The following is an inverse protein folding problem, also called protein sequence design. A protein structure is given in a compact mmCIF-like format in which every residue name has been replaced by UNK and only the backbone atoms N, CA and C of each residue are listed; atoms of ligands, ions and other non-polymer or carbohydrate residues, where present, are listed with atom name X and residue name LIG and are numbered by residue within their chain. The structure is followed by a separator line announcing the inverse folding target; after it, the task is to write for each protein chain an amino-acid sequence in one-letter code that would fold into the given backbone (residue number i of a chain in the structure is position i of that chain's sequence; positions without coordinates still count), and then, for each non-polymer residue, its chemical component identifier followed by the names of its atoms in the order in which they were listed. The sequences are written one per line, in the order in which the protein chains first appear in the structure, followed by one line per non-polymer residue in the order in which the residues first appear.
data_IF_946670775224
#
_entry.id   IF_946670775224
#
_cell.length_a   1.000
_cell.length_b   1.000
_cell.length_c   1.000
_cell.angle_alpha   90.00
_cell.angle_beta   90.00
_cell.angle_gamma   90.00
#
_symmetry.space_group_name_H-M   'P 1'
#
loop_
_entity.id
_entity.type
_entity.pdbx_description
1 polymer ?
#
# COMPACT_ATOMS: atom_id res chain seq x y z
N UNK A 1 30.45 28.23 13.39
CA UNK A 1 29.31 28.13 12.36
C UNK A 1 29.34 26.35 12.19
N UNK A 2 28.43 25.73 12.38
CA UNK A 2 28.34 24.29 11.96
C UNK A 2 27.71 24.19 10.61
N UNK A 3 28.60 23.79 9.92
CA UNK A 3 27.80 24.00 8.01
C UNK A 3 26.66 22.37 8.28
N UNK A 4 26.04 23.28 7.75
CA UNK A 4 24.50 22.69 7.02
C UNK A 4 24.42 21.04 7.91
N UNK A 5 23.15 21.23 8.52
CA UNK A 5 22.27 19.86 9.58
C UNK A 5 21.31 19.49 8.14
N UNK A 6 22.25 19.10 7.08
CA UNK A 6 21.27 17.90 6.17
C UNK A 6 20.35 16.95 6.48
N UNK A 7 18.77 16.56 6.53
CA UNK A 7 18.65 15.82 7.33
C UNK A 7 18.61 14.53 5.96
N UNK A 8 18.13 13.48 6.98
CA UNK A 8 17.94 12.29 5.82
C UNK A 8 17.07 12.41 5.20
N UNK A 9 16.17 12.69 4.86
CA UNK A 9 15.46 13.25 4.06
C UNK A 9 15.51 14.09 2.72
N UNK A 10 16.79 15.32 3.24
CA UNK A 10 17.41 16.24 2.30
C UNK A 10 18.66 15.12 1.25
N UNK A 11 19.15 14.24 2.18
CA UNK A 11 20.36 13.43 1.65
C UNK A 11 19.16 12.57 0.50
N UNK A 12 17.92 12.45 0.87
CA UNK A 12 17.37 11.54 0.36
C UNK A 12 16.70 11.53 -1.26
N UNK A 13 16.33 13.32 -1.36
CA UNK A 13 16.00 14.16 -2.38
C UNK A 13 17.17 14.43 -3.16
N UNK A 14 18.05 14.53 -2.77
CA UNK A 14 19.39 15.34 -3.40
C UNK A 14 20.34 13.86 -3.85
N UNK A 15 20.81 12.77 -3.22
CA UNK A 15 21.51 12.10 -3.49
C UNK A 15 21.32 10.91 -3.93
N UNK A 16 19.73 10.44 -3.01
CA UNK A 16 20.07 9.18 -3.94
C UNK A 16 18.57 8.71 -4.76
N UNK A 17 17.58 9.77 -4.75
CA UNK A 17 16.44 9.64 -5.42
C UNK A 17 16.18 9.57 -6.90
N UNK A 18 17.26 11.09 -7.36
CA UNK A 18 17.73 11.13 -8.54
C UNK A 18 18.41 9.59 -9.41
N UNK A 19 18.71 8.69 -8.90
CA UNK A 19 19.44 7.53 -9.13
C UNK A 19 18.84 6.10 -8.56
N UNK A 20 17.44 6.25 -8.52
CA UNK A 20 16.78 5.33 -7.49
C UNK A 20 16.47 4.07 -8.56
N UNK A 21 16.22 4.08 -9.83
CA UNK A 21 16.04 2.96 -11.38
C UNK A 21 17.76 2.63 -11.17
N UNK A 22 19.08 2.53 -10.78
CA UNK A 22 20.27 2.25 -10.80
C UNK A 22 20.46 1.56 -9.65
N UNK A 23 19.67 2.07 -8.42
CA UNK A 23 20.06 1.27 -6.52
C UNK A 23 18.50 0.64 -6.57
N UNK A 24 17.47 0.77 -7.19
CA UNK A 24 15.93 0.54 -6.48
C UNK A 24 15.98 -0.80 -5.79
N UNK A 25 16.57 -2.07 -6.48
CA UNK A 25 17.04 -3.14 -5.96
C UNK A 25 17.61 -3.43 -4.65
N UNK A 26 18.50 -2.46 -4.25
CA UNK A 26 19.33 -2.37 -2.87
C UNK A 26 18.84 -1.62 -1.74
N UNK A 27 18.08 -0.02 -2.42
CA UNK A 27 17.12 1.04 -1.61
C UNK A 27 16.13 0.11 -1.02
N UNK A 28 15.59 -0.62 -1.50
CA UNK A 28 14.43 -1.65 -1.51
C UNK A 28 14.57 -2.36 -0.29
N UNK A 29 15.31 -3.36 -0.65
CA UNK A 29 16.32 -4.28 0.58
C UNK A 29 17.10 -3.67 1.65
N UNK A 30 17.18 -2.02 1.64
CA UNK A 30 17.25 -1.46 3.13
C UNK A 30 16.04 -1.24 3.27
N UNK A 31 15.20 -0.52 3.06
CA UNK A 31 14.12 -0.15 3.33
C UNK A 31 13.50 -1.53 4.18
N UNK A 32 12.91 -2.43 3.45
CA UNK A 32 12.59 -3.89 4.07
C UNK A 32 13.19 -4.06 5.21
N UNK A 33 14.16 -4.24 5.14
CA UNK A 33 14.84 -4.94 6.21
C UNK A 33 14.91 -3.66 7.80
N UNK A 34 14.76 -2.58 7.52
CA UNK A 34 14.51 -1.88 8.69
C UNK A 34 12.84 -1.50 9.08
N UNK A 35 12.02 -1.50 8.07
CA UNK A 35 10.31 -1.82 8.04
C UNK A 35 10.53 -2.86 9.14
N UNK A 36 10.68 -4.30 8.74
CA UNK A 36 10.84 -5.09 9.66
C UNK A 36 11.11 -5.28 11.01
N UNK A 37 12.32 -4.48 11.10
CA UNK A 37 12.93 -4.69 12.37
C UNK A 37 12.20 -3.46 13.67
N UNK A 38 11.54 -2.09 12.80
CA UNK A 38 10.62 -1.52 13.14
C UNK A 38 9.37 -2.01 13.77
N UNK A 39 9.03 -3.02 12.96
CA UNK A 39 7.52 -3.69 13.33
C UNK A 39 7.86 -4.66 14.34
N UNK A 40 8.80 -5.63 14.09
CA UNK A 40 9.36 -6.10 15.37
C UNK A 40 9.78 -5.53 17.15
N UNK A 41 10.24 -4.37 16.98
CA UNK A 41 10.11 -4.04 17.94
C UNK A 41 8.94 -3.07 18.77
N UNK A 42 7.94 -2.44 18.02
CA UNK A 42 6.72 -2.22 18.16
C UNK A 42 6.11 -3.42 19.11
N UNK A 43 6.18 -4.40 18.30
CA UNK A 43 5.31 -5.36 18.54
C UNK A 43 6.18 -5.96 20.51
N UNK A 44 7.68 -5.53 20.35
CA UNK A 44 8.07 -6.11 21.30
C UNK A 44 7.54 -4.70 23.20
N UNK A 45 7.43 -4.20 22.37
CA UNK A 45 7.40 -2.19 23.20
C UNK A 45 5.80 -2.34 24.01
N UNK A 46 5.21 -3.47 23.38
CA UNK A 46 3.35 -3.74 24.44
C UNK A 46 2.31 -3.25 23.94
N UNK A 47 0.80 -3.44 24.52
CA UNK A 47 0.04 -2.71 24.15
C UNK A 47 0.00 -1.19 23.95
N UNK A 48 0.22 -0.50 24.78
CA UNK A 48 -0.30 0.68 24.68
C UNK A 48 0.61 1.64 23.96
N UNK A 49 1.70 0.97 23.68
CA UNK A 49 2.59 1.74 22.21
C UNK A 49 2.01 1.14 20.74
N UNK A 50 0.96 -0.03 20.91
CA UNK A 50 0.51 -0.83 19.69
C UNK A 50 -0.17 0.73 18.71
N UNK A 51 0.01 1.85 18.66
CA UNK A 51 -0.53 2.60 17.73
C UNK A 51 0.78 2.41 16.59
N UNK A 52 0.44 1.04 16.05
CA UNK A 52 1.34 0.71 15.17
C UNK A 52 1.62 2.05 13.94
N UNK A 53 3.02 1.35 13.42
CA UNK A 53 3.35 2.79 12.32
C UNK A 53 1.71 3.09 11.06
N UNK A 54 0.92 2.00 11.24
CA UNK A 54 -0.32 2.14 10.05
C UNK A 54 -0.92 3.31 10.75
N UNK A 55 -0.86 3.81 11.67
CA UNK A 55 -1.49 4.77 12.62
C UNK A 55 -1.26 6.51 12.27
N UNK A 56 -0.11 5.99 12.46
CA UNK A 56 0.91 7.57 12.03
C UNK A 56 1.06 7.81 10.77
N UNK A 57 1.11 7.18 9.77
CA UNK A 57 0.96 7.20 8.37
C UNK A 57 -0.03 6.82 7.82
N UNK A 58 -1.05 7.86 7.25
CA UNK A 58 -2.51 7.33 6.70
C UNK A 58 -2.29 6.33 5.75
N UNK A 59 -1.41 6.59 4.46
CA UNK A 59 -1.56 6.25 3.73
C UNK A 59 -0.20 5.72 3.21
N UNK A 60 -0.22 4.75 2.10
CA UNK A 60 1.61 4.63 1.25
C UNK A 60 1.89 5.75 0.63
N UNK A 61 1.10 6.74 -0.01
CA UNK A 61 1.35 7.81 -0.74
C UNK A 61 0.93 8.69 0.54
N UNK A 62 1.92 9.01 0.96
CA UNK A 62 1.70 10.49 2.54
C UNK A 62 1.11 11.79 1.44
N UNK A 63 0.23 12.36 2.10
CA UNK A 63 0.08 13.61 2.14
C UNK A 63 1.21 14.53 2.70
N UNK A 64 1.15 15.99 1.71
CA UNK A 64 2.87 16.88 2.54
C UNK A 64 3.10 17.06 4.18
N UNK A 65 1.85 16.45 5.09
CA UNK A 65 1.43 17.37 6.04
C UNK A 65 2.19 15.51 6.74
N UNK A 66 2.32 14.45 6.59
CA UNK A 66 2.82 13.35 6.90
C UNK A 66 4.43 12.96 6.79
N UNK A 67 5.41 14.06 6.29
CA UNK A 67 6.69 13.83 5.86
C UNK A 67 7.94 13.13 6.89
N UNK A 68 7.55 13.67 8.51
CA UNK A 68 8.93 14.17 9.25
C UNK A 68 9.23 13.04 9.78
N UNK A 69 8.50 11.90 9.65
CA UNK A 69 9.19 10.68 10.26
C UNK A 69 10.31 9.94 9.47
N UNK A 70 11.46 9.63 10.44
CA UNK A 70 12.04 8.32 9.96
C UNK A 70 11.79 7.27 9.22
N UNK A 71 10.42 6.66 10.03
CA UNK A 71 9.94 5.37 9.18
C UNK A 71 9.46 5.71 7.74
N UNK A 72 8.46 7.01 7.68
CA UNK A 72 8.01 7.98 6.70
C UNK A 72 8.99 7.45 5.51
N UNK A 73 10.40 8.30 5.45
CA UNK A 73 11.39 7.92 4.92
C UNK A 73 11.37 6.50 4.17
N UNK A 74 11.34 5.57 4.98
CA UNK A 74 11.93 4.29 4.23
C UNK A 74 10.58 3.52 3.57
N UNK A 75 9.40 3.94 4.30
CA UNK A 75 8.41 3.55 3.31
C UNK A 75 8.70 4.56 1.89
N UNK A 76 8.85 5.58 1.80
CA UNK A 76 8.79 6.42 0.70
C UNK A 76 9.95 5.91 -0.38
N UNK A 77 11.37 5.14 0.36
CA UNK A 77 12.40 4.37 -0.57
C UNK A 77 11.44 3.34 -0.70
N UNK A 78 11.02 2.75 -0.08
CA UNK A 78 10.52 1.08 -0.44
C UNK A 78 9.53 1.41 -1.60
N UNK A 79 8.56 2.57 -1.13
CA UNK A 79 7.58 2.85 -2.83
C UNK A 79 8.41 3.22 -3.82
N UNK A 80 9.14 4.19 -3.88
CA UNK A 80 9.95 4.95 -5.26
C UNK A 80 10.53 3.61 -5.49
N UNK A 81 11.40 3.06 -4.99
CA UNK A 81 12.08 1.65 -5.05
C UNK A 81 11.21 0.81 -6.03
N UNK A 82 9.92 0.56 -5.53
CA UNK A 82 8.80 -0.33 -5.88
C UNK A 82 8.44 0.29 -7.19
N UNK A 83 8.15 0.71 -7.55
CA UNK A 83 7.84 1.96 -8.82
C UNK A 83 8.56 1.37 -9.95
N UNK A 84 10.01 2.24 -9.73
CA UNK A 84 10.57 1.90 -10.09
C UNK A 84 11.44 0.39 -10.61
N UNK A 85 11.06 -0.78 -10.05
CA UNK A 85 10.93 -1.76 -10.35
C UNK A 85 9.90 -2.62 -11.10
N UNK A 86 8.63 -2.02 -10.86
CA UNK A 86 7.16 -2.51 -12.19
C UNK A 86 7.77 -1.88 -12.88
N UNK A 87 8.22 -0.74 -12.85
CA UNK A 87 8.06 0.05 -14.60
C UNK A 87 9.45 -0.66 -16.05
N UNK A 88 10.12 -1.24 -15.10
CA UNK A 88 11.35 -2.33 -15.62
C UNK A 88 10.53 -3.67 -15.87
N UNK A 89 9.65 -3.88 -15.68
CA UNK A 89 8.89 -5.02 -15.59
C UNK A 89 9.88 -6.44 -14.82
N UNK A 90 10.40 -5.85 -13.74
CA UNK A 90 11.58 -7.22 -13.13
C UNK A 90 10.86 -7.75 -12.25
N UNK A 91 11.49 -9.31 -12.25
CA UNK A 91 10.69 -10.98 -12.03
C UNK A 91 11.37 -10.20 -10.69
N UNK A 92 11.93 -10.00 -9.88
CA UNK A 92 12.13 -9.52 -8.81
C UNK A 92 11.04 -8.25 -7.79
N UNK A 93 10.53 -7.32 -8.58
CA UNK A 93 9.40 -7.26 -8.21
C UNK A 93 7.83 -8.07 -7.76
N UNK A 94 7.76 -9.08 -8.77
CA UNK A 94 6.41 -9.86 -8.61
C UNK A 94 6.79 -10.81 -7.08
N UNK A 95 8.25 -11.03 -7.29
CA UNK A 95 8.60 -12.43 -6.17
C UNK A 95 8.29 -11.62 -4.94
N UNK A 96 8.84 -10.03 -4.61
CA UNK A 96 8.89 -9.36 -3.53
C UNK A 96 7.47 -8.84 -3.04
N UNK A 97 6.38 -8.70 -4.32
CA UNK A 97 4.97 -8.41 -3.81
C UNK A 97 4.20 -9.58 -3.04
N UNK A 98 4.69 -10.71 -3.46
CA UNK A 98 4.26 -12.10 -2.94
C UNK A 98 4.70 -11.99 -1.36
N UNK A 99 5.74 -11.76 -1.45
CA UNK A 99 6.77 -12.03 -0.21
C UNK A 99 6.29 -11.05 1.20
N UNK A 100 5.82 -9.68 0.53
CA UNK A 100 5.08 -8.50 1.52
C UNK A 100 3.67 -8.75 1.64
N UNK A 101 2.83 -9.40 0.64
CA UNK A 101 1.87 -10.25 1.02
C UNK A 101 1.80 -10.87 1.54
N UNK A 102 2.69 -11.97 1.64
CA UNK A 102 2.29 -12.78 2.63
C UNK A 102 3.12 -12.52 4.20
N UNK A 103 3.87 -11.33 4.32
CA UNK A 103 4.69 -10.93 5.30
C UNK A 103 3.09 -10.68 6.62
N UNK A 104 3.77 -10.91 7.54
CA UNK A 104 2.98 -10.43 9.13
C UNK A 104 2.92 -8.90 9.36
N UNK A 105 3.71 -8.21 8.25
CA UNK A 105 3.85 -6.63 8.74
C UNK A 105 3.21 -5.54 8.09
N UNK A 106 2.29 -4.93 8.71
CA UNK A 106 1.23 -4.30 7.92
C UNK A 106 1.53 -3.26 7.10
N UNK A 107 2.70 -3.02 7.14
CA UNK A 107 3.43 -1.84 5.96
C UNK A 107 3.52 -2.73 4.95
N UNK A 108 4.25 -3.64 4.82
CA UNK A 108 4.97 -4.34 3.69
C UNK A 108 3.38 -5.02 3.16
N UNK A 109 2.62 -5.06 3.66
CA UNK A 109 1.08 -5.26 3.20
C UNK A 109 0.46 -4.34 2.77
N UNK A 110 0.49 -3.45 2.95
CA UNK A 110 0.34 -1.87 2.71
C UNK A 110 0.76 -1.85 1.33
N UNK A 111 2.20 -1.63 1.21
CA UNK A 111 2.96 -1.60 -0.25
C UNK A 111 2.68 -2.68 -0.89
N UNK A 112 2.59 -3.57 -0.59
CA UNK A 112 1.80 -4.79 -1.68
C UNK A 112 0.38 -4.67 -2.72
N UNK A 113 -0.33 -4.06 -1.40
CA UNK A 113 -1.53 -3.54 -2.28
C UNK A 113 -0.99 -2.27 -3.14
N UNK A 114 -0.34 -1.77 -2.16
CA UNK A 114 0.13 -0.30 -3.54
C UNK A 114 0.64 -0.27 -4.97
N UNK A 115 1.54 -1.64 -4.51
CA UNK A 115 2.48 -2.53 -5.78
C UNK A 115 1.27 -2.99 -6.80
N UNK A 116 0.22 -3.17 -6.17
CA UNK A 116 -0.79 -4.17 -7.28
C UNK A 116 -1.35 -3.27 -7.48
N UNK A 117 -1.83 -1.90 -7.18
CA UNK A 117 -2.70 -1.02 -7.55
C UNK A 117 -2.25 -0.32 -9.13
N UNK A 118 -0.83 -0.07 -8.84
CA UNK A 118 0.29 0.42 -10.11
C UNK A 118 0.81 -0.35 -10.87
N UNK A 119 0.57 -1.46 -11.11
CA UNK A 119 1.12 -2.91 -11.90
C UNK A 119 0.61 -2.65 -13.14
N UNK A 120 1.38 -1.99 -14.38
CA UNK A 120 0.62 -2.25 -15.92
C UNK A 120 0.90 -3.33 -16.53
N UNK A 121 1.20 -4.48 -16.02
CA UNK A 121 1.69 -5.45 -15.96
C UNK A 121 0.02 -7.15 -15.78
N UNK A 122 -1.15 -6.08 -15.18
CA UNK A 122 -1.71 -7.24 -15.10
C UNK A 122 -3.32 -6.10 -15.28
N UNK A 123 -4.12 -6.78 -15.89
CA UNK A 123 -5.29 -5.78 -16.06
C UNK A 123 -6.47 -6.09 -14.93
N UNK A 124 -7.53 -4.87 -14.67
CA UNK A 124 -8.64 -4.55 -13.58
C UNK A 124 -8.58 -6.03 -12.86
N UNK A 125 -9.45 -6.96 -13.50
CA UNK A 125 -9.96 -8.15 -13.47
C UNK A 125 -9.40 -9.01 -12.58
N UNK A 126 -7.89 -8.79 -13.32
CA UNK A 126 -6.61 -9.94 -12.28
C UNK A 126 -6.27 -9.00 -11.32
N UNK A 127 -6.55 -7.66 -10.73
CA UNK A 127 -6.43 -6.98 -9.67
C UNK A 127 -6.95 -6.82 -8.61
N UNK A 128 -8.94 -7.31 -9.37
CA UNK A 128 -9.55 -7.32 -8.22
C UNK A 128 -9.59 -8.89 -7.98
N UNK A 129 -9.48 -9.63 -8.26
CA UNK A 129 -9.35 -11.49 -8.16
C UNK A 129 -8.69 -11.27 -7.56
N UNK A 130 -7.42 -10.81 -7.42
CA UNK A 130 -6.34 -10.87 -6.42
C UNK A 130 -6.36 -10.01 -5.36
N UNK A 131 -7.38 -9.30 -4.63
CA UNK A 131 -7.71 -8.40 -3.51
C UNK A 131 -8.89 -9.47 -3.26
N UNK A 132 -9.78 -9.87 -3.59
CA UNK A 132 -10.51 -10.82 -3.04
C UNK A 132 -10.26 -12.04 -2.25
N UNK A 133 -9.03 -12.86 -3.15
CA UNK A 133 -8.91 -13.53 -2.98
C UNK A 133 -7.07 -13.61 -1.58
N UNK A 134 -7.07 -12.53 -1.05
CA UNK A 134 -6.44 -12.29 -0.13
C UNK A 134 -7.09 -12.03 1.27
N UNK A 135 -8.47 -11.77 1.00
CA UNK A 135 -9.16 -11.23 2.32
C UNK A 135 -9.03 -10.18 2.60
N UNK A 136 -8.77 -8.79 1.87
CA UNK A 136 -7.84 -7.40 2.45
C UNK A 136 -8.93 -6.38 2.65
N UNK A 137 -9.67 -6.90 1.66
CA UNK A 137 -10.85 -5.89 1.40
C UNK A 137 -11.82 -5.33 2.62
N UNK A 138 -11.97 -6.51 3.70
CA UNK A 138 -12.64 -6.19 4.89
C UNK A 138 -11.32 -5.79 6.28
N UNK A 139 -10.24 -5.97 5.63
CA UNK A 139 -9.12 -5.50 6.99
C UNK A 139 -9.40 -4.19 7.10
N UNK A 140 -9.40 -3.81 7.99
CA UNK A 140 -9.69 -2.35 8.82
C UNK A 140 -8.16 -1.91 9.00
N UNK A 141 -6.69 -2.37 8.75
CA UNK A 141 -5.42 -1.74 8.90
C UNK A 141 -5.25 -1.68 6.95
N UNK A 142 -5.67 -2.84 5.83
CA UNK A 142 -5.06 -2.53 4.35
C UNK A 142 -6.51 -1.40 4.21
N UNK A 143 -8.02 -1.34 4.60
CA UNK A 143 -8.96 -0.64 3.87
C UNK A 143 -8.50 0.61 2.87
N UNK A 144 -7.53 1.49 3.15
CA UNK A 144 -7.51 2.90 2.91
C UNK A 144 -6.57 2.22 1.35
N UNK A 145 -5.54 1.45 1.51
CA UNK A 145 -4.91 0.88 -0.12
C UNK A 145 -5.81 0.08 -0.53
N UNK A 146 -6.88 -0.84 -0.09
CA UNK A 146 -7.49 -1.85 -0.70
C UNK A 146 -8.59 -1.15 -1.60
N UNK A 147 -9.27 0.00 -0.42
CA UNK A 147 -10.27 1.37 -1.80
C UNK A 147 -9.82 1.62 -2.67
N UNK A 148 -8.43 1.98 -2.25
CA UNK A 148 -7.87 3.16 -3.71
C UNK A 148 -7.76 2.17 -4.71
N UNK A 149 -7.29 0.58 -4.44
CA UNK A 149 -6.70 0.21 -5.61
C UNK A 149 -8.07 -1.00 -6.72
N UNK A 150 -9.51 -0.94 -5.95
CA UNK A 150 -10.60 -0.83 -6.14
C UNK A 150 -11.05 0.43 -6.90
N UNK A 151 -10.93 1.41 -6.49
CA UNK A 151 -11.27 2.64 -7.09
C UNK A 151 -10.45 2.75 -8.46
N UNK A 152 -9.23 2.59 -8.71
CA UNK A 152 -8.04 2.70 -9.38
C UNK A 152 -8.95 1.54 -10.72
N UNK A 153 -9.75 0.60 -10.58
CA UNK A 153 -9.96 -0.63 -11.35
C UNK A 153 -11.07 -0.71 -11.71
N UNK A 154 -11.75 -0.23 -11.09
CA UNK A 154 -13.54 -0.68 -11.20
C UNK A 154 -14.06 -0.03 -12.36
N UNK A 155 -13.53 1.35 -12.99
CA UNK A 155 -13.74 1.95 -14.10
C UNK A 155 -13.80 0.90 -15.37
N UNK A 156 -12.54 0.35 -15.38
CA UNK A 156 -11.57 -0.51 -16.55
C UNK A 156 -11.94 -1.85 -16.36
N UNK A 157 -12.72 -2.26 -15.01
CA UNK A 157 -13.46 -3.88 -14.95
C UNK A 157 -14.45 -4.03 -15.82
N UNK A 158 -14.41 -5.66 -16.06
CA UNK A 158 -15.59 -6.75 -16.45
C UNK A 158 -16.76 -6.25 -15.62
N UNK A 159 -17.56 -6.44 -16.12
CA UNK A 159 -18.82 -7.05 -15.04
C UNK A 159 -18.86 -7.61 -14.45
N UNK A 160 -17.96 -9.22 -14.37
CA UNK A 160 -18.21 -10.25 -13.90
C UNK A 160 -17.38 -10.10 -12.54
N UNK A 161 -15.87 -9.13 -12.81
CA UNK A 161 -15.39 -8.89 -11.85
C UNK A 161 -15.87 -7.90 -10.89
N UNK A 162 -16.25 -6.95 -11.19
CA UNK A 162 -17.84 -5.92 -10.30
C UNK A 162 -18.33 -6.42 -9.94
N UNK A 163 -19.46 -7.71 -10.02
CA UNK A 163 -19.85 -8.30 -10.14
C UNK A 163 -19.69 -9.01 -8.79
N UNK A 164 -18.21 -10.31 -8.74
CA UNK A 164 -17.56 -10.53 -7.90
C UNK A 164 -17.28 -9.94 -6.38
N UNK A 165 -16.72 -8.86 -7.09
CA UNK A 165 -16.36 -7.49 -5.64
C UNK A 165 -17.90 -7.47 -4.91
N UNK A 166 -19.34 -7.21 -5.64
CA UNK A 166 -20.01 -6.74 -4.97
C UNK A 166 -20.66 -7.81 -4.00
N UNK A 167 -20.60 -9.28 -4.81
CA UNK A 167 -20.80 -10.42 -3.85
C UNK A 167 -20.15 -10.62 -2.69
N UNK A 168 -19.01 -10.43 -2.82
CA UNK A 168 -17.52 -10.39 -1.52
C UNK A 168 -18.36 -9.39 -0.71
N UNK A 169 -18.08 -8.12 -0.85
CA UNK A 169 -18.65 -6.94 0.01
C UNK A 169 -20.08 -7.61 0.59
N UNK A 170 -21.00 -8.37 0.01
CA UNK A 170 -22.44 -8.11 0.11
C UNK A 170 -22.32 -9.70 1.86
N UNK A 171 -20.99 -10.36 1.15
CA UNK A 171 -21.30 -11.60 2.15
C UNK A 171 -20.00 -11.34 3.49
N UNK A 172 -19.69 -10.25 3.68
CA UNK A 172 -19.26 -9.97 4.63
C UNK A 172 -19.39 -8.67 5.57
N UNK A 173 -21.03 -8.01 5.39
CA UNK A 173 -21.41 -6.83 5.55
C UNK A 173 -21.68 -7.18 6.98
N UNK A 174 -22.30 -8.05 7.80
CA UNK A 174 -22.47 -8.12 9.22
C UNK A 174 -21.22 -8.52 10.01
N UNK A 175 -19.78 -9.01 8.96
CA UNK A 175 -18.67 -9.66 9.59
C UNK A 175 -18.52 -8.66 11.25
N UNK A 176 -18.62 -7.54 11.74
CA UNK A 176 -18.85 -6.61 12.70
C UNK A 176 -20.02 -5.52 12.54
N UNK A 177 -19.82 -4.37 13.58
CA UNK A 177 -20.60 -3.62 14.22
C UNK A 177 -20.93 -2.49 13.17
N UNK A 178 -19.25 -2.12 12.69
CA UNK A 178 -18.85 -1.26 11.83
C UNK A 178 -18.77 -1.67 10.18
N UNK A 179 -19.27 -2.88 9.98
CA UNK A 179 -18.57 -3.66 8.46
C UNK A 179 -19.99 -3.09 7.90
N UNK A 180 -21.40 -2.77 8.23
CA UNK A 180 -22.53 -2.03 7.64
C UNK A 180 -21.60 -0.64 6.96
N UNK A 181 -21.21 0.04 7.73
CA UNK A 181 -20.62 1.63 7.31
C UNK A 181 -19.84 1.18 6.42
N UNK A 182 -18.39 0.44 6.52
CA UNK A 182 -17.97 0.50 5.53
C UNK A 182 -18.02 0.07 4.25
N UNK A 183 -19.15 -0.83 4.24
CA UNK A 183 -19.86 -1.39 2.99
C UNK A 183 -20.24 -0.39 2.17
N UNK A 184 -20.90 0.54 3.01
CA UNK A 184 -21.98 1.66 2.62
C UNK A 184 -20.93 2.68 1.56
N UNK A 185 -19.74 2.94 2.52
CA UNK A 185 -19.03 3.93 2.23
C UNK A 185 -18.15 3.35 0.78
N UNK A 186 -17.85 2.14 0.50
CA UNK A 186 -17.07 1.68 -0.65
C UNK A 186 -17.82 1.76 -1.67
N UNK A 187 -19.18 1.37 -1.66
CA UNK A 187 -20.40 1.10 -2.37
C UNK A 187 -20.67 2.27 -3.06
N UNK A 188 -20.50 3.55 -2.19
CA UNK A 188 -21.16 4.94 -2.43
C UNK A 188 -20.19 5.71 -3.42
N UNK A 189 -18.69 5.06 -2.78
CA UNK A 189 -17.12 5.22 -3.70
C UNK A 189 -17.22 5.27 -4.82
N UNK A 190 -17.42 3.96 -5.38
CA UNK A 190 -17.60 2.86 -6.63
C UNK A 190 -18.69 3.73 -7.59
N UNK A 191 -20.06 3.63 -6.78
CA UNK A 191 -21.16 4.66 -7.73
C UNK A 191 -20.60 5.55 -8.33
N UNK A 192 -19.78 6.59 -7.00
CA UNK A 192 -19.52 7.51 -8.20
C UNK A 192 -18.34 7.63 -9.19
N UNK A 193 -17.20 6.89 -8.92
CA UNK A 193 -16.30 6.59 -9.98
C UNK A 193 -17.18 6.44 -10.89
N UNK A 194 -17.66 5.29 -11.29
CA UNK A 194 -18.47 4.63 -12.59
C UNK A 194 -19.33 5.90 -12.71
N UNK A 195 -20.28 6.59 -12.59
CA UNK A 195 -20.63 7.78 -12.73
C UNK A 195 -19.66 8.73 -13.76
N UNK A 196 -18.64 9.20 -12.96
CA UNK A 196 -17.85 9.84 -13.39
C UNK A 196 -16.89 9.42 -15.19
N UNK A 197 -17.24 8.52 -15.26
CA UNK A 197 -16.65 7.80 -16.56
C UNK A 197 -17.96 7.02 -17.46
N UNK A 198 -19.09 7.58 -17.25
CA UNK A 198 -20.06 7.78 -18.29
C UNK A 198 -20.63 8.70 -19.16
#
# INVERSE_FOLDING_TARGET
MRDSDVTLRDAWQIAFRPFIGEYASRLIDIAERHIRRADLQLTLAGESDRQRPSTWRTWIVADDRDLSSPLGLLVDMARESLESLLETASLNADARLRAWAASDVTLLRRLAVYGWTIRSDKTAEEKITWLISTGWLHNYELRGEATRLILATCGTADEDAIAALVEDIRQHWNDDQYAPHRAYELLMSLEKVLKDEA
#
